data_IF_392535311695
#
_entry.id   IF_392535311695
#
_cell.length_a   1.000
_cell.length_b   1.000
_cell.length_c   1.000
_cell.angle_alpha   90.00
_cell.angle_beta   90.00
_cell.angle_gamma   90.00
#
_symmetry.space_group_name_H-M   'P 1'
#
loop_
_entity.id
_entity.type
_entity.pdbx_description
1 polymer ?
#
# COMPACT_ATOMS: atom_id res chain seq x y z
N UNK A 1 14.97 -2.50 -4.74
CA UNK A 1 13.51 -2.85 -5.16
C UNK A 1 12.53 -1.95 -4.71
N UNK A 2 12.41 -1.82 -3.08
CA UNK A 2 11.43 -0.60 -2.62
C UNK A 2 11.64 0.71 -2.92
N UNK A 3 12.59 1.22 -2.63
CA UNK A 3 11.84 3.06 -3.17
C UNK A 3 11.36 2.80 -4.39
N UNK A 4 12.07 2.35 -5.70
CA UNK A 4 11.52 2.95 -6.85
C UNK A 4 10.40 2.08 -6.78
N UNK A 5 9.73 1.37 -6.41
CA UNK A 5 8.16 0.80 -6.20
C UNK A 5 7.65 2.28 -5.41
N UNK A 6 7.96 2.37 -4.33
CA UNK A 6 7.56 3.85 -3.69
C UNK A 6 6.94 5.00 -4.53
N UNK A 7 8.05 4.99 -4.90
CA UNK A 7 8.43 6.70 -5.77
C UNK A 7 7.16 7.04 -7.02
N UNK A 8 7.09 5.19 -7.70
CA UNK A 8 6.03 5.01 -8.55
C UNK A 8 4.35 5.06 -8.49
N UNK A 9 4.73 4.63 -6.78
CA UNK A 9 3.35 5.05 -6.56
C UNK A 9 2.86 5.83 -5.77
N UNK A 10 3.92 6.42 -5.16
CA UNK A 10 3.86 7.89 -4.81
C UNK A 10 3.34 9.06 -6.10
N UNK A 11 4.19 9.00 -7.21
CA UNK A 11 3.89 9.39 -8.53
C UNK A 11 2.65 9.50 -9.02
N UNK A 12 1.95 8.04 -8.86
CA UNK A 12 0.76 7.82 -9.17
C UNK A 12 -0.33 8.68 -8.79
N UNK A 13 -0.13 8.35 -7.29
CA UNK A 13 -1.10 8.46 -6.63
C UNK A 13 -1.27 10.48 -6.44
N UNK A 14 -0.25 10.87 -6.84
CA UNK A 14 -0.32 12.12 -7.26
C UNK A 14 -0.75 12.68 -8.24
N UNK A 15 -0.59 12.12 -9.45
CA UNK A 15 -1.32 12.61 -10.96
C UNK A 15 -2.59 11.76 -10.99
N UNK A 16 -2.96 10.85 -10.44
CA UNK A 16 -4.24 10.20 -10.65
C UNK A 16 -5.49 11.16 -10.10
N UNK A 17 -6.52 10.98 -11.03
CA UNK A 17 -7.73 11.63 -10.58
C UNK A 17 -8.89 10.11 -10.35
N UNK A 18 -7.85 8.96 -10.37
CA UNK A 18 -8.90 7.98 -9.54
C UNK A 18 -9.69 7.96 -8.08
N UNK A 19 -10.90 7.60 -8.18
CA UNK A 19 -11.49 7.64 -7.05
C UNK A 19 -11.08 6.92 -5.93
N UNK A 20 -10.15 6.05 -6.12
CA UNK A 20 -9.51 5.49 -5.45
C UNK A 20 -7.83 6.42 -4.70
N UNK A 21 -7.99 7.03 -5.12
CA UNK A 21 -6.77 7.62 -5.17
C UNK A 21 -5.94 7.52 -3.21
N UNK A 22 -7.13 7.52 -2.32
CA UNK A 22 -6.82 7.71 -1.19
C UNK A 22 -6.49 6.21 -0.37
N UNK A 23 -6.97 5.48 -1.18
CA UNK A 23 -6.57 3.91 -0.77
C UNK A 23 -4.51 3.50 -1.39
N UNK A 24 -4.75 4.56 -2.12
CA UNK A 24 -3.13 4.55 -2.72
C UNK A 24 -2.27 5.05 -1.97
N UNK A 25 -2.71 6.68 -1.67
CA UNK A 25 -1.90 7.04 -0.54
C UNK A 25 -2.19 6.56 1.20
N UNK A 26 -3.12 5.52 1.04
CA UNK A 26 -2.67 4.47 2.70
C UNK A 26 -1.72 3.40 2.48
N UNK A 27 -1.71 3.49 1.18
CA UNK A 27 -0.37 1.90 0.69
C UNK A 27 0.63 2.57 1.10
N UNK A 28 1.09 3.95 0.39
CA UNK A 28 2.31 4.37 0.14
C UNK A 28 2.82 4.56 1.72
N UNK A 29 1.90 5.29 2.94
CA UNK A 29 2.46 5.85 4.01
C UNK A 29 2.86 4.65 4.45
N UNK A 30 1.75 3.27 4.44
CA UNK A 30 1.95 2.41 5.44
C UNK A 30 3.24 1.31 5.04
N UNK A 31 3.57 1.17 4.02
CA UNK A 31 4.73 0.52 3.20
C UNK A 31 6.42 1.71 3.38
N UNK A 32 5.93 3.02 3.73
CA UNK A 32 7.21 3.78 4.15
C UNK A 32 7.22 3.15 5.51
N UNK A 33 5.93 2.96 6.56
CA UNK A 33 6.07 3.07 7.97
C UNK A 33 6.85 1.42 8.12
N UNK A 34 6.73 0.45 7.36
CA UNK A 34 7.21 -0.89 7.24
C UNK A 34 8.58 -0.50 7.27
N UNK A 35 9.44 -0.46 6.11
CA UNK A 35 10.43 0.42 5.62
C UNK A 35 11.62 0.75 6.71
N UNK A 36 10.72 1.94 7.26
CA UNK A 36 11.15 2.33 8.48
C UNK A 36 11.40 1.40 9.59
N UNK A 37 10.49 0.74 9.99
CA UNK A 37 10.40 -0.41 11.17
C UNK A 37 11.66 -1.42 10.91
N UNK A 38 11.87 -2.01 8.89
CA UNK A 38 13.07 -2.39 8.76
C UNK A 38 14.58 -1.72 8.64
N UNK A 39 14.58 -0.74 8.72
CA UNK A 39 15.68 -0.13 8.68
C UNK A 39 16.22 -0.02 10.68
N UNK A 40 15.14 0.20 11.49
CA UNK A 40 15.68 0.52 12.88
C UNK A 40 16.42 -0.74 13.71
N UNK A 41 16.08 -1.82 12.88
CA UNK A 41 16.78 -3.47 13.37
C UNK A 41 16.79 -3.22 14.95
N UNK A 42 15.98 -3.03 15.82
CA UNK A 42 16.07 -2.98 17.85
C UNK A 42 16.21 -4.50 17.61
N UNK A 43 16.85 -4.82 18.29
CA UNK A 43 17.03 -5.98 18.96
C UNK A 43 15.33 -6.25 20.21
N UNK A 44 15.21 -7.49 20.19
CA UNK A 44 14.06 -7.65 20.56
C UNK A 44 13.83 -6.96 22.06
N UNK A 45 12.78 -5.89 22.37
CA UNK A 45 11.67 -5.01 23.18
C UNK A 45 11.51 -6.37 24.15
N UNK A 46 12.23 -6.88 25.17
CA UNK A 46 11.84 -7.52 26.11
C UNK A 46 11.73 -9.29 25.90
N UNK A 47 12.45 -9.21 24.97
CA UNK A 47 12.10 -10.71 24.19
C UNK A 47 11.39 -11.18 23.47
N UNK A 48 10.15 -9.85 23.16
CA UNK A 48 8.81 -10.57 22.49
C UNK A 48 8.20 -10.06 21.28
N UNK A 49 9.15 -9.14 20.75
CA UNK A 49 8.77 -8.09 20.05
C UNK A 49 10.18 -7.50 19.62
N UNK A 50 10.41 -7.91 18.05
CA UNK A 50 11.88 -7.43 17.25
C UNK A 50 11.00 -6.71 15.66
N UNK A 51 11.67 -5.90 15.20
CA UNK A 51 11.55 -5.24 14.38
C UNK A 51 11.13 -6.76 12.91
N UNK A 52 11.60 -7.68 13.28
CA UNK A 52 10.50 -8.60 11.88
C UNK A 52 9.77 -8.99 12.14
N UNK A 53 9.15 -9.34 13.39
CA UNK A 53 8.02 -9.19 13.87
C UNK A 53 6.56 -7.77 13.67
N UNK A 54 6.94 -7.22 13.55
CA UNK A 54 6.31 -5.64 13.67
C UNK A 54 6.16 -5.68 12.02
N UNK A 55 7.44 -5.83 11.44
CA UNK A 55 7.30 -5.71 10.19
C UNK A 55 6.07 -6.73 9.47
N UNK A 56 6.14 -8.07 9.93
CA UNK A 56 5.09 -9.08 9.67
C UNK A 56 3.83 -8.78 9.87
N UNK A 57 3.75 -7.97 11.39
CA UNK A 57 2.48 -7.04 11.92
C UNK A 57 1.67 -6.06 10.72
N UNK A 58 2.59 -5.26 10.21
CA UNK A 58 2.59 -3.99 9.51
C UNK A 58 2.04 -4.91 7.53
N UNK A 59 2.34 -5.61 7.42
CA UNK A 59 2.16 -6.12 6.31
C UNK A 59 0.70 -6.72 5.89
N UNK A 60 0.43 -7.46 7.18
CA UNK A 60 -1.32 -7.75 7.25
C UNK A 60 -2.23 -6.63 6.25
N UNK A 61 -2.17 -5.88 7.10
CA UNK A 61 -3.24 -4.51 6.89
C UNK A 61 -2.39 -4.10 5.46
N UNK A 62 -1.21 -3.33 5.00
CA UNK A 62 -0.85 -3.47 4.09
C UNK A 62 -1.43 -3.96 3.06
N UNK A 63 -1.34 -5.55 3.16
CA UNK A 63 -2.23 -6.57 1.77
C UNK A 63 -3.90 -6.10 1.86
N UNK A 64 -4.14 -5.76 3.12
CA UNK A 64 -5.90 -5.54 2.77
C UNK A 64 -6.07 -4.34 1.72
N UNK A 65 -5.55 -3.74 1.94
CA UNK A 65 -4.99 -2.24 1.74
C UNK A 65 -5.27 -2.23 -0.11
N UNK A 66 -3.91 -3.02 -0.39
CA UNK A 66 -3.98 -3.62 -1.55
C UNK A 66 -5.12 -4.33 -2.57
N UNK A 67 -5.41 -5.18 -1.96
CA UNK A 67 -6.47 -5.96 -2.35
C UNK A 67 -7.99 -5.00 -2.90
N UNK A 68 -7.87 -4.49 -1.55
CA UNK A 68 -8.88 -2.89 -1.78
C UNK A 68 -8.55 -2.34 -2.79
N UNK A 69 -8.01 -1.92 -3.28
CA UNK A 69 -7.74 -0.73 -3.98
C UNK A 69 -7.60 -1.63 -5.34
N UNK A 70 -7.11 -3.04 -5.53
CA UNK A 70 -7.43 -3.63 -6.66
C UNK A 70 -8.98 -3.65 -7.18
N UNK A 71 -9.66 -4.64 -6.17
CA UNK A 71 -11.09 -4.34 -6.22
C UNK A 71 -11.67 -3.33 -6.52
N UNK A 72 -11.38 -2.01 -6.38
CA UNK A 72 -12.16 -0.79 -6.71
C UNK A 72 -11.70 -0.25 -7.74
N UNK A 73 -10.51 -0.37 -8.61
CA UNK A 73 -9.73 0.03 -9.80
C UNK A 73 -10.36 -1.01 -10.79
N UNK A 74 -10.87 -2.71 -10.22
CA UNK A 74 -11.48 -3.23 -11.27
C UNK A 74 -12.79 -3.02 -11.70
N UNK A 75 -13.67 -2.64 -10.63
CA UNK A 75 -15.05 -2.22 -10.60
C UNK A 75 -15.02 -0.69 -11.57
N UNK A 76 -14.21 0.34 -11.34
CA UNK A 76 -14.17 1.24 -11.83
C UNK A 76 -13.79 1.25 -13.67
N UNK A 77 -12.89 0.24 -13.83
CA UNK A 77 -12.68 0.14 -15.26
C UNK A 77 -13.77 -0.71 -15.72
N UNK A 78 -14.63 -1.52 -15.36
CA UNK A 78 -15.47 -2.58 -15.95
C UNK A 78 -16.54 -1.62 -16.23
N UNK A 79 -17.18 -0.24 -15.24
CA UNK A 79 -18.43 0.70 -15.34
C UNK A 79 -18.27 1.09 -16.33
N UNK A 80 -16.63 2.14 -16.54
CA UNK A 80 -15.89 2.61 -17.46
C UNK A 80 -16.53 1.60 -19.43
N UNK A 81 -16.14 0.47 -19.04
CA UNK A 81 -16.24 -0.11 -20.50
C UNK A 81 -17.75 -0.29 -20.62
N UNK A 82 -18.65 -0.94 -19.68
CA UNK A 82 -19.56 -1.26 -19.84
C UNK A 82 -20.42 0.01 -20.71
N UNK A 83 -20.05 1.25 -19.89
CA UNK A 83 -20.75 2.82 -20.49
C UNK A 83 -20.50 3.28 -22.24
N UNK A 84 -19.14 2.68 -22.48
CA UNK A 84 -18.65 2.89 -24.14
C UNK A 84 -19.53 2.51 -25.33
N UNK A 85 -20.22 0.92 -24.42
CA UNK A 85 -20.58 0.03 -25.36
C UNK A 85 -22.22 0.37 -25.64
N UNK A 86 -22.78 1.20 -24.68
CA UNK A 86 -24.10 1.66 -24.66
C UNK A 86 -24.28 3.33 -25.33
#
# INVERSE_FOLDING_TARGET
MGIAQLLLWVVWAGVTRHPSKWNLWAVVLATSLAMLLEIYDFPPYKGYVNAHALWHATTIPITYLWWSFIKYDAKFRTTDSMKKVK
#
